data_IF_872302646304
#
_entry.id   IF_872302646304
#
_cell.length_a   1.000
_cell.length_b   1.000
_cell.length_c   1.000
_cell.angle_alpha   90.00
_cell.angle_beta   90.00
_cell.angle_gamma   90.00
#
_symmetry.space_group_name_H-M   'P 1'
#
loop_
_entity.id
_entity.type
_entity.pdbx_description
1 polymer ?
#
# COMPACT_ATOMS: atom_id res chain seq x y z
N UNK A 1 9.67 5.70 -25.37
CA UNK A 1 8.88 6.59 -25.59
C UNK A 1 7.67 6.60 -24.90
N UNK A 2 7.00 8.05 -24.96
CA UNK A 2 6.40 9.28 -24.03
C UNK A 2 5.35 8.21 -23.82
N UNK A 3 5.41 8.60 -22.59
CA UNK A 3 4.02 7.82 -22.04
C UNK A 3 2.70 8.63 -22.59
N UNK A 4 1.96 8.09 -23.12
CA UNK A 4 0.19 8.21 -23.71
C UNK A 4 -0.36 8.77 -22.60
N UNK A 5 -1.10 10.12 -22.68
CA UNK A 5 -1.39 11.15 -21.63
C UNK A 5 -2.70 10.46 -21.00
N UNK A 6 -3.48 9.30 -21.47
CA UNK A 6 -4.98 9.01 -21.35
C UNK A 6 -5.05 7.69 -20.74
N UNK A 7 -5.94 7.33 -19.49
CA UNK A 7 -6.18 6.42 -18.81
C UNK A 7 -7.23 5.45 -19.62
N UNK A 8 -7.13 3.84 -19.61
CA UNK A 8 -7.36 3.12 -20.25
C UNK A 8 -8.69 2.23 -19.09
N UNK A 9 -9.89 1.76 -19.39
CA UNK A 9 -10.84 1.24 -18.50
C UNK A 9 -10.62 -0.39 -19.20
N UNK A 10 -10.37 -1.23 -18.07
CA UNK A 10 -10.51 -2.51 -18.51
C UNK A 10 -11.96 -3.25 -18.40
N UNK A 11 -11.86 -3.46 -19.58
CA UNK A 11 -13.52 -4.17 -19.58
C UNK A 11 -12.94 -5.59 -19.05
N UNK A 12 -13.80 -6.03 -18.29
CA UNK A 12 -13.57 -7.61 -18.13
C UNK A 12 -14.98 -8.30 -18.62
N UNK A 13 -14.90 -8.68 -19.75
CA UNK A 13 -15.38 -9.81 -19.96
C UNK A 13 -14.82 -11.37 -20.43
N UNK A 14 -15.18 -12.02 -19.29
CA UNK A 14 -14.66 -13.42 -19.47
C UNK A 14 -13.07 -13.57 -18.85
N UNK A 15 -12.17 -13.58 -18.40
CA UNK A 15 -11.03 -13.80 -18.27
C UNK A 15 -10.75 -15.32 -18.27
N UNK A 16 -10.59 -15.50 -19.54
CA UNK A 16 -9.76 -16.98 -19.92
C UNK A 16 -8.14 -16.99 -19.78
N UNK A 17 -8.06 -17.52 -19.08
CA UNK A 17 -6.73 -18.28 -18.65
C UNK A 17 -6.34 -18.99 -19.87
N UNK A 18 -5.43 -19.05 -20.94
CA UNK A 18 -4.78 -20.01 -21.98
C UNK A 18 -4.16 -21.01 -20.97
N UNK A 19 -4.78 -22.36 -20.64
CA UNK A 19 -3.86 -23.17 -20.04
C UNK A 19 -2.76 -23.77 -20.38
N UNK A 20 -2.23 -23.73 -21.79
CA UNK A 20 -1.17 -23.74 -22.60
C UNK A 20 -0.27 -22.68 -22.26
N UNK A 21 -0.31 -21.59 -22.32
CA UNK A 21 0.55 -20.60 -21.69
C UNK A 21 0.63 -19.52 -21.07
N UNK A 22 -0.32 -19.82 -20.17
CA UNK A 22 -0.52 -19.37 -18.93
C UNK A 22 -0.98 -17.29 -19.71
N UNK A 23 -1.31 -17.27 -20.44
CA UNK A 23 -1.58 -15.72 -21.05
C UNK A 23 -3.00 -15.40 -20.69
N UNK A 24 -3.42 -14.40 -20.47
CA UNK A 24 -4.37 -13.67 -20.21
C UNK A 24 -4.86 -12.52 -21.09
N UNK A 25 -6.22 -12.76 -21.76
CA UNK A 25 -6.53 -11.68 -22.44
C UNK A 25 -7.47 -10.40 -21.58
N UNK A 26 -6.44 -8.85 -21.67
CA UNK A 26 -7.01 -8.10 -21.37
C UNK A 26 -7.69 -7.33 -22.37
N UNK A 27 -8.99 -7.00 -22.20
CA UNK A 27 -9.43 -5.71 -23.42
C UNK A 27 -9.34 -4.39 -22.82
N UNK A 28 -8.68 -3.60 -23.39
CA UNK A 28 -8.80 -2.06 -22.43
C UNK A 28 -9.43 -1.19 -23.49
N UNK A 29 -10.19 -0.66 -23.17
CA UNK A 29 -10.83 0.81 -23.98
C UNK A 29 -9.84 1.75 -23.67
N UNK A 30 -9.76 2.55 -24.44
CA UNK A 30 -8.95 4.35 -24.28
C UNK A 30 -9.67 5.03 -25.24
N UNK A 31 -9.52 6.30 -25.09
CA UNK A 31 -9.80 7.04 -25.65
C UNK A 31 -9.07 7.53 -26.86
N UNK A 32 -9.10 7.72 -28.18
CA UNK A 32 -8.15 8.29 -29.28
C UNK A 32 -8.70 8.93 -30.09
N UNK A 33 -8.86 10.26 -29.17
CA UNK A 33 -9.26 11.47 -30.33
C UNK A 33 -8.46 11.80 -31.06
N UNK A 34 -7.01 11.87 -30.77
CA UNK A 34 -5.65 12.13 -31.35
C UNK A 34 -5.62 11.54 -32.53
N UNK A 35 -5.62 10.08 -32.44
CA UNK A 35 -5.71 9.09 -33.67
C UNK A 35 -4.36 8.72 -33.72
N UNK A 36 -3.73 8.94 -32.20
CA UNK A 36 -2.23 8.50 -32.35
C UNK A 36 -1.73 6.78 -31.69
N UNK A 37 -2.94 5.93 -31.50
CA UNK A 37 -3.04 4.71 -31.72
C UNK A 37 -3.61 4.11 -32.95
N UNK A 38 -2.96 3.19 -33.39
CA UNK A 38 -3.40 2.75 -34.54
C UNK A 38 -3.70 1.21 -34.52
N UNK A 39 -4.46 0.40 -35.42
CA UNK A 39 -4.45 -0.64 -35.28
C UNK A 39 -3.05 -1.22 -35.36
N UNK A 40 -3.07 -2.37 -35.14
CA UNK A 40 -1.21 -3.01 -35.27
C UNK A 40 -0.66 -2.64 -34.48
N UNK A 41 -0.48 -1.56 -33.79
CA UNK A 41 0.57 -1.25 -33.10
C UNK A 41 1.10 -1.90 -31.79
N UNK A 42 2.39 -2.24 -31.53
CA UNK A 42 2.39 -2.54 -30.25
C UNK A 42 2.17 -1.65 -28.89
N UNK A 43 1.88 -1.94 -27.40
CA UNK A 43 1.66 -0.69 -26.59
C UNK A 43 1.96 -1.07 -25.53
N UNK A 44 2.45 -0.50 -24.46
CA UNK A 44 2.82 -1.23 -23.00
C UNK A 44 1.87 -0.40 -22.18
N UNK A 45 0.92 -1.06 -21.56
CA UNK A 45 -0.10 -0.91 -20.87
C UNK A 45 0.38 -1.13 -18.99
N UNK A 46 0.42 -0.66 -18.31
CA UNK A 46 0.50 -0.47 -16.89
C UNK A 46 -0.77 -0.72 -16.23
N UNK A 47 -1.07 -1.69 -15.83
CA UNK A 47 -1.73 -2.21 -15.16
C UNK A 47 -1.96 -2.83 -13.68
N UNK A 48 -2.83 -1.61 -12.79
CA UNK A 48 -2.64 -2.00 -11.33
C UNK A 48 -3.09 -3.15 -10.69
N UNK A 49 -2.54 -3.69 -10.07
CA UNK A 49 -2.89 -4.74 -9.70
C UNK A 49 -3.43 -4.90 -8.38
N UNK A 50 -4.69 -5.15 -8.08
CA UNK A 50 -5.25 -5.34 -6.84
C UNK A 50 -6.39 -4.09 -6.86
N UNK A 51 -7.29 -4.38 -6.15
CA UNK A 51 -8.68 -3.58 -5.79
C UNK A 51 -7.64 -2.06 -4.64
N UNK A 52 -8.09 -1.02 -4.91
CA UNK A 52 -7.58 -0.14 -3.50
C UNK A 52 -8.31 -1.01 -2.45
N UNK A 53 -6.75 -1.81 -1.67
CA UNK A 53 -6.34 -2.30 -0.38
C UNK A 53 -6.75 -1.26 0.41
N UNK A 54 -7.76 -0.99 1.20
CA UNK A 54 -7.97 0.34 2.12
C UNK A 54 -7.20 -0.38 3.47
N UNK A 55 -6.27 0.56 3.65
CA UNK A 55 -5.10 -0.06 4.61
C UNK A 55 -4.19 1.69 5.23
N UNK A 56 -3.49 1.01 6.03
CA UNK A 56 -2.90 2.17 6.73
C UNK A 56 -1.43 2.00 6.52
N UNK A 57 -0.74 3.12 5.67
CA UNK A 57 0.88 2.87 5.46
C UNK A 57 1.64 3.15 6.58
N UNK A 58 2.00 2.49 7.44
CA UNK A 58 3.04 2.18 8.46
C UNK A 58 4.49 1.96 8.28
N UNK A 59 5.45 2.87 8.94
CA UNK A 59 7.04 2.62 8.38
C UNK A 59 7.23 1.58 9.04
N UNK A 60 8.65 0.63 8.23
CA UNK A 60 8.55 -0.47 8.54
C UNK A 60 9.55 -0.45 10.19
N UNK A 61 10.07 0.67 10.21
CA UNK A 61 11.07 0.26 11.84
C UNK A 61 9.21 0.91 12.75
N UNK A 62 8.48 1.09 12.59
CA UNK A 62 7.72 0.89 13.51
C UNK A 62 6.81 0.26 13.71
N UNK A 63 6.98 -1.40 13.16
CA UNK A 63 6.70 -2.38 13.47
C UNK A 63 7.41 -3.35 14.07
N UNK A 64 6.92 -3.91 15.28
CA UNK A 64 7.46 -5.09 16.08
C UNK A 64 7.19 -6.35 15.87
N UNK A 65 8.39 -7.38 15.86
CA UNK A 65 8.00 -8.62 15.62
C UNK A 65 8.25 -9.22 16.95
N UNK A 66 7.07 -10.17 17.09
CA UNK A 66 7.04 -11.10 18.42
C UNK A 66 7.58 -12.31 18.14
N UNK A 67 8.09 -13.50 18.70
CA UNK A 67 8.29 -14.46 18.76
C UNK A 67 8.08 -15.64 17.88
N UNK A 68 6.61 -15.50 18.45
CA UNK A 68 5.37 -16.23 17.45
C UNK A 68 4.64 -16.12 16.14
N UNK A 69 5.53 -14.90 15.22
CA UNK A 69 6.13 -14.24 14.22
C UNK A 69 4.82 -13.56 14.10
N UNK A 70 3.72 -13.27 14.89
CA UNK A 70 3.03 -11.60 15.09
C UNK A 70 3.47 -10.63 14.68
N UNK A 71 2.91 -9.99 14.24
CA UNK A 71 3.57 -8.08 13.78
C UNK A 71 2.61 -7.30 14.67
N UNK A 72 3.15 -6.45 15.25
CA UNK A 72 2.62 -5.13 16.38
C UNK A 72 3.43 -3.56 16.48
N UNK A 73 2.76 -3.21 16.78
CA UNK A 73 2.92 -2.09 16.52
C UNK A 73 2.53 -0.93 18.42
N UNK A 74 3.37 -0.56 18.68
CA UNK A 74 2.99 0.97 19.54
C UNK A 74 2.30 1.85 19.27
N UNK A 75 0.43 1.65 19.90
CA UNK A 75 0.15 3.19 19.76
C UNK A 75 -0.27 4.12 20.80
N UNK A 76 -0.46 5.08 21.03
CA UNK A 76 -0.57 5.92 22.28
C UNK A 76 -2.29 6.35 22.09
N UNK A 77 -2.40 6.34 23.23
CA UNK A 77 -4.18 6.41 23.68
C UNK A 77 -4.55 7.98 23.70
N UNK A 78 -5.46 8.45 24.48
CA UNK A 78 -5.95 9.52 24.73
C UNK A 78 -5.13 10.04 25.88
N UNK A 79 -4.58 9.19 26.63
CA UNK A 79 -3.95 9.58 27.97
C UNK A 79 -2.47 9.37 27.75
N UNK A 80 -1.92 9.81 26.71
CA UNK A 80 -0.20 9.87 26.57
C UNK A 80 -0.06 8.18 26.92
N UNK A 81 -0.58 7.00 27.15
CA UNK A 81 -0.08 6.20 27.23
C UNK A 81 0.09 4.88 25.96
N UNK A 82 1.21 4.29 25.98
CA UNK A 82 1.75 2.83 24.64
C UNK A 82 0.91 1.78 24.87
N UNK A 83 0.19 1.52 24.09
CA UNK A 83 -0.85 0.29 23.89
C UNK A 83 -0.22 -0.75 22.83
N UNK A 84 -0.13 -1.90 23.11
CA UNK A 84 0.84 -2.96 22.01
C UNK A 84 -0.55 -3.40 21.36
N UNK A 85 -1.01 -2.90 19.84
CA UNK A 85 -1.92 -3.53 19.09
C UNK A 85 -0.96 -4.60 18.28
N UNK A 86 -1.68 -5.35 18.01
CA UNK A 86 -1.61 -6.42 16.68
C UNK A 86 -2.10 -6.61 15.29
N UNK A 87 -1.12 -6.29 14.46
CA UNK A 87 -1.51 -5.49 13.11
C UNK A 87 -1.53 -6.72 12.02
N UNK A 88 -2.17 -6.51 10.87
CA UNK A 88 -1.66 -7.52 10.12
C UNK A 88 -1.06 -6.39 8.94
N UNK A 89 0.11 -7.53 8.68
CA UNK A 89 0.63 -6.94 7.47
C UNK A 89 0.56 -7.61 6.10
N UNK A 90 0.32 -6.17 5.08
CA UNK A 90 0.35 -6.59 4.03
C UNK A 90 1.60 -6.09 2.99
N UNK A 91 1.33 -5.62 1.77
CA UNK A 91 2.60 -5.44 1.17
C UNK A 91 3.44 -4.44 1.52
N UNK A 92 4.63 -4.56 0.76
CA UNK A 92 5.52 -3.41 1.43
C UNK A 92 5.55 -2.09 0.00
N UNK A 93 5.14 -1.14 0.20
CA UNK A 93 4.83 -0.20 -0.61
C UNK A 93 5.87 1.23 0.05
N UNK A 94 7.02 1.73 -0.87
CA UNK A 94 7.93 2.75 -0.09
C UNK A 94 8.73 3.07 0.80
N UNK A 95 8.86 1.09 1.12
CA UNK A 95 9.71 1.50 3.10
C UNK A 95 8.34 1.45 3.76
N UNK A 96 7.19 0.97 3.52
CA UNK A 96 5.81 1.33 4.70
C UNK A 96 5.17 -0.11 4.68
N UNK A 97 4.89 -0.80 5.35
CA UNK A 97 3.54 -2.14 4.89
C UNK A 97 2.14 -1.36 5.24
N UNK A 98 1.77 -1.97 4.52
CA UNK A 98 0.17 -1.21 4.07
C UNK A 98 -0.17 -2.54 5.15
N UNK A 99 -0.84 -1.70 5.95
CA UNK A 99 -1.84 -2.39 7.60
C UNK A 99 -2.83 -2.38 7.02
N UNK A 100 -3.72 -4.16 6.95
CA UNK A 100 -5.36 -4.47 6.35
C UNK A 100 -5.89 -4.65 7.75
N UNK A 101 -5.05 -4.89 9.36
CA UNK A 101 -6.22 -4.76 10.15
C UNK A 101 -5.22 -4.51 11.17
N UNK A 102 -6.17 -3.98 12.42
CA UNK A 102 -5.56 -3.73 13.56
C UNK A 102 -5.27 -2.05 13.85
N UNK A 103 -5.58 -1.32 13.06
CA UNK A 103 -5.31 0.05 13.18
C UNK A 103 -7.19 0.70 12.67
N UNK A 104 -6.79 1.44 13.26
CA UNK A 104 -7.90 2.86 12.83
C UNK A 104 -7.07 4.14 12.69
N UNK A 105 -7.44 4.83 11.27
CA UNK A 105 -7.33 6.19 11.09
C UNK A 105 -7.12 6.98 12.21
N UNK A 106 -6.17 7.81 12.40
CA UNK A 106 -5.96 8.74 13.44
C UNK A 106 -5.05 7.66 14.44
N UNK A 107 -4.81 6.82 14.94
CA UNK A 107 -4.02 5.89 15.69
C UNK A 107 -2.78 6.74 15.46
N UNK A 108 -2.36 7.26 16.66
CA UNK A 108 -0.73 7.69 16.58
C UNK A 108 0.23 6.58 16.84
N UNK A 109 0.81 6.32 16.27
CA UNK A 109 2.11 5.08 16.24
C UNK A 109 3.46 5.57 16.53
N UNK A 110 4.03 5.21 17.72
CA UNK A 110 5.56 5.38 17.69
C UNK A 110 6.09 4.82 17.12
N UNK A 111 7.08 5.41 16.63
CA UNK A 111 8.06 4.92 15.36
C UNK A 111 9.70 5.06 15.96
N UNK A 112 9.67 5.68 16.65
CA UNK A 112 11.40 5.57 17.70
C UNK A 112 10.99 5.41 18.73
N UNK A 113 12.18 4.53 19.42
CA UNK A 113 12.17 4.03 21.13
C UNK A 113 11.48 2.71 21.15
N UNK A 114 10.97 1.65 20.61
CA UNK A 114 10.04 1.02 21.20
C UNK A 114 10.94 0.00 21.32
N UNK A 115 12.13 -0.14 21.82
CA UNK A 115 12.59 -1.20 22.78
C UNK A 115 12.90 -1.00 23.61
N UNK A 116 12.03 0.63 24.44
CA UNK A 116 11.70 0.40 26.05
C UNK A 116 10.95 0.85 26.10
N UNK A 117 9.84 0.15 25.60
CA UNK A 117 8.35 0.97 25.72
C UNK A 117 7.70 -0.82 26.63
N UNK A 118 6.86 -0.33 27.41
CA UNK A 118 6.14 -1.63 27.81
C UNK A 118 4.92 -0.50 28.18
N UNK A 119 3.85 -2.21 28.17
CA UNK A 119 2.30 -1.54 27.95
C UNK A 119 1.94 -0.78 29.05
N UNK A 120 1.28 0.63 28.76
CA UNK A 120 0.99 1.07 29.66
C UNK A 120 2.07 2.97 30.37
N UNK A 121 2.89 2.25 29.13
CA UNK A 121 3.86 3.35 29.77
C UNK A 121 3.77 4.52 29.01
N UNK A 122 3.78 6.07 30.00
CA UNK A 122 3.72 6.94 29.91
C UNK A 122 5.17 7.69 28.98
N UNK A 123 4.07 8.16 27.72
CA UNK A 123 5.30 8.55 26.59
C UNK A 123 5.38 9.96 26.55
N UNK A 124 5.95 11.19 26.08
CA UNK A 124 5.99 12.80 25.58
C UNK A 124 5.88 12.02 24.16
N UNK A 125 5.05 12.78 23.30
CA UNK A 125 4.97 13.21 21.80
C UNK A 125 6.37 13.82 21.49
N UNK A 126 7.29 13.23 20.30
CA UNK A 126 7.94 13.99 19.75
C UNK A 126 7.57 14.04 18.15
N UNK A 127 6.94 14.93 16.68
CA UNK A 127 6.79 14.98 15.82
C UNK A 127 7.87 14.16 15.36
N UNK A 128 7.71 12.81 14.44
CA UNK A 128 8.53 12.20 13.96
C UNK A 128 8.78 12.91 12.41
N UNK A 129 10.48 12.68 11.52
CA UNK A 129 10.38 13.83 11.08
C UNK A 129 11.28 13.04 10.05
N UNK A 130 10.80 11.61 9.59
CA UNK A 130 10.55 10.59 9.01
C UNK A 130 9.79 11.21 7.32
N UNK A 131 10.59 10.52 6.63
CA UNK A 131 9.31 10.71 4.94
C UNK A 131 8.12 10.33 4.98
N UNK A 132 7.16 11.23 4.99
CA UNK A 132 6.05 10.04 4.92
C UNK A 132 5.72 9.40 3.26
N UNK A 133 5.10 8.06 3.47
CA UNK A 133 4.68 7.36 2.09
C UNK A 133 4.19 8.45 1.50
N UNK A 134 4.41 8.49 -0.13
CA UNK A 134 4.02 9.28 -1.38
C UNK A 134 2.52 8.43 -1.35
N UNK A 135 1.33 9.24 -1.46
CA UNK A 135 0.36 9.53 -1.79
C UNK A 135 -0.01 9.01 -2.84
N UNK A 136 0.65 9.32 -3.93
CA UNK A 136 0.89 9.26 -5.38
C UNK A 136 0.66 8.11 -6.03
N UNK A 137 -0.23 7.44 -6.36
CA UNK A 137 -0.20 5.94 -7.45
C UNK A 137 0.69 6.22 -8.53
N UNK A 138 0.92 7.51 -8.69
CA UNK A 138 1.26 7.75 -10.41
C UNK A 138 3.01 7.43 -10.46
N UNK A 139 3.91 7.15 -9.14
CA UNK A 139 5.46 7.53 -8.89
C UNK A 139 5.95 5.68 -9.36
N UNK A 140 6.00 5.54 -10.43
CA UNK A 140 6.50 4.45 -10.25
C UNK A 140 5.63 3.24 -11.00
#
# INVERSE_FOLDING_TARGET
GKPYPVKGEILFSGINVDAGTGDVVLRIRVENTQRHLLPGMYVRARVPQGGATEGILVPQQAILRTGDGLAGVWVIDGSGKAHRKTVQLGKVVDGHYLVSGGLTAGDKLVVEGLDRLKDGDGVTEQPWKGTPPSTDPTTR
#
